data_IF_457056625295
#
_entry.id   IF_457056625295
#
_cell.length_a   1.000
_cell.length_b   1.000
_cell.length_c   1.000
_cell.angle_alpha   90.00
_cell.angle_beta   90.00
_cell.angle_gamma   90.00
#
_symmetry.space_group_name_H-M   'P 1'
#
loop_
_entity.id
_entity.type
_entity.pdbx_description
1 polymer ?
#
# COMPACT_ATOMS: atom_id res chain seq x y z
N UNK A 1 -49.93 35.16 4.07
CA UNK A 1 -48.55 35.08 5.25
C UNK A 1 -48.81 33.98 6.42
N UNK A 2 -49.65 32.70 5.92
CA UNK A 2 -49.44 31.18 6.50
C UNK A 2 -48.89 30.99 7.06
N UNK A 3 -47.27 30.73 6.08
CA UNK A 3 -46.27 30.17 6.23
C UNK A 3 -44.80 30.68 7.30
N UNK A 4 -45.31 32.11 8.23
CA UNK A 4 -44.30 32.45 9.13
C UNK A 4 -44.11 31.80 9.81
N UNK A 5 -44.67 30.87 10.25
CA UNK A 5 -44.29 30.36 11.79
C UNK A 5 -43.42 29.08 11.29
N UNK A 6 -44.28 28.02 10.54
CA UNK A 6 -43.18 27.16 9.92
C UNK A 6 -42.21 27.41 9.45
N UNK A 7 -41.75 28.36 8.71
CA UNK A 7 -40.46 28.97 8.28
C UNK A 7 -39.47 29.07 9.16
N UNK A 8 -40.06 29.91 10.30
CA UNK A 8 -39.14 30.31 11.50
C UNK A 8 -38.91 29.36 12.60
N UNK A 9 -40.01 28.18 12.24
CA UNK A 9 -39.49 26.96 13.43
C UNK A 9 -38.50 26.35 12.42
N UNK A 10 -38.35 26.00 11.42
CA UNK A 10 -37.85 25.35 10.27
C UNK A 10 -36.18 26.06 10.76
N UNK A 11 -36.05 27.18 10.15
CA UNK A 11 -35.38 28.09 10.72
C UNK A 11 -34.10 27.89 11.35
N UNK A 12 -35.29 27.69 12.62
CA UNK A 12 -34.42 27.75 14.18
C UNK A 12 -33.59 26.43 14.46
N UNK A 13 -34.71 25.37 13.62
CA UNK A 13 -34.12 23.78 13.88
C UNK A 13 -33.20 23.69 13.13
N UNK A 14 -32.77 24.25 11.96
CA UNK A 14 -31.85 24.31 10.76
C UNK A 14 -30.33 25.03 11.59
N UNK A 15 -30.56 26.59 12.18
CA UNK A 15 -29.97 26.54 13.18
C UNK A 15 -29.58 25.98 14.28
N UNK A 16 -29.81 25.12 14.85
CA UNK A 16 -29.53 24.52 15.98
C UNK A 16 -28.78 23.09 15.51
N UNK A 17 -29.24 22.41 14.44
CA UNK A 17 -28.67 21.70 14.05
C UNK A 17 -26.64 21.94 13.12
N UNK A 18 -26.99 23.18 12.93
CA UNK A 18 -25.83 23.36 11.86
C UNK A 18 -25.30 24.02 13.30
N UNK A 19 -25.24 24.68 14.61
CA UNK A 19 -24.43 24.71 15.68
C UNK A 19 -23.89 23.45 16.22
N UNK A 20 -24.96 22.65 16.32
CA UNK A 20 -24.41 21.09 16.86
C UNK A 20 -23.02 20.95 15.59
N UNK A 21 -23.19 20.78 14.40
CA UNK A 21 -22.40 20.35 13.75
C UNK A 21 -21.26 21.25 13.29
N UNK A 22 -21.13 22.37 14.01
CA UNK A 22 -20.06 23.51 13.77
C UNK A 22 -19.02 23.18 15.09
N UNK A 23 -20.08 22.71 16.38
CA UNK A 23 -19.15 22.01 17.91
C UNK A 23 -18.60 21.46 17.81
N UNK A 24 -18.05 20.59 16.85
CA UNK A 24 -17.39 19.06 16.46
C UNK A 24 -16.21 19.75 15.88
N UNK A 25 -15.92 21.54 15.01
CA UNK A 25 -15.21 21.86 14.67
C UNK A 25 -14.68 22.31 15.34
N UNK A 26 -14.70 23.25 16.32
CA UNK A 26 -14.71 23.88 17.47
C UNK A 26 -13.48 22.88 18.38
N UNK A 27 -14.39 21.72 19.36
CA UNK A 27 -13.57 21.12 19.76
C UNK A 27 -12.13 20.11 19.23
N UNK A 28 -11.72 19.65 17.75
CA UNK A 28 -10.96 19.67 17.08
C UNK A 28 -10.01 20.86 17.08
N UNK A 29 -10.15 21.98 16.36
CA UNK A 29 -9.38 22.99 16.51
C UNK A 29 -9.04 23.04 17.81
N UNK A 30 -9.65 23.17 18.74
CA UNK A 30 -8.84 23.11 20.30
C UNK A 30 -7.65 22.57 20.59
N UNK A 31 -8.37 21.25 20.34
CA UNK A 31 -6.52 20.25 20.39
C UNK A 31 -5.73 20.03 19.27
N UNK A 32 -5.59 19.96 18.06
CA UNK A 32 -5.08 20.75 17.27
C UNK A 32 -4.25 22.51 17.71
N UNK A 33 -4.98 23.05 17.87
CA UNK A 33 -4.28 24.07 18.49
C UNK A 33 -3.01 23.89 19.79
N UNK A 34 -3.67 23.42 20.83
CA UNK A 34 -2.64 22.55 21.86
C UNK A 34 -1.71 21.60 21.58
N UNK A 35 -1.71 20.74 20.28
CA UNK A 35 -0.84 20.09 19.75
C UNK A 35 0.54 20.91 18.84
N UNK A 36 0.08 22.22 18.58
CA UNK A 36 0.87 22.76 17.82
C UNK A 36 1.59 23.82 18.98
N UNK A 37 1.17 23.98 19.80
CA UNK A 37 1.70 24.67 21.08
C UNK A 37 2.72 24.15 21.92
N UNK A 38 2.13 22.66 21.80
CA UNK A 38 3.18 21.77 22.34
C UNK A 38 4.93 21.31 21.10
N UNK A 39 4.22 21.16 19.90
CA UNK A 39 5.11 20.87 19.03
C UNK A 39 6.41 22.39 18.95
N UNK A 40 5.99 23.45 18.71
CA UNK A 40 7.09 24.16 18.83
C UNK A 40 7.49 24.55 17.69
N UNK A 41 6.69 23.40 16.35
CA UNK A 41 7.17 23.84 14.85
C UNK A 41 7.89 22.15 14.45
N UNK A 42 7.82 21.69 15.67
CA UNK A 42 8.10 20.16 15.03
C UNK A 42 6.87 19.11 14.93
N UNK A 43 6.79 18.78 13.14
CA UNK A 43 6.06 18.45 12.86
C UNK A 43 5.97 16.73 13.30
N UNK A 44 7.05 15.86 13.83
CA UNK A 44 7.09 14.94 14.65
C UNK A 44 5.77 14.97 15.78
N UNK A 45 6.67 15.46 16.52
CA UNK A 45 6.02 16.20 17.94
C UNK A 45 4.41 16.26 17.98
N UNK A 46 4.28 17.14 16.70
CA UNK A 46 2.50 17.29 16.43
C UNK A 46 1.52 15.79 16.54
N UNK A 47 2.68 15.35 15.13
CA UNK A 47 1.85 13.78 14.94
C UNK A 47 1.36 13.22 16.00
N UNK A 48 3.09 12.63 16.85
CA UNK A 48 2.92 11.86 17.95
C UNK A 48 1.73 12.26 18.97
N UNK A 49 1.78 13.47 19.23
CA UNK A 49 0.49 14.20 20.12
C UNK A 49 -0.98 14.21 19.58
N UNK A 50 -1.14 14.27 18.40
CA UNK A 50 -2.15 13.88 17.97
C UNK A 50 -2.99 12.60 17.85
N UNK A 51 -1.90 11.66 17.70
CA UNK A 51 -1.91 10.02 17.36
C UNK A 51 -2.16 10.07 18.69
N UNK A 52 -1.29 10.26 19.69
CA UNK A 52 -2.28 10.03 21.19
C UNK A 52 -3.13 10.38 21.59
N UNK A 53 -3.24 11.48 21.46
CA UNK A 53 -4.91 12.03 21.77
C UNK A 53 -6.45 10.88 21.01
N UNK A 54 -5.91 10.81 19.74
CA UNK A 54 -6.65 10.24 18.86
C UNK A 54 -6.64 8.30 19.21
N UNK A 55 -5.82 7.80 20.42
CA UNK A 55 -5.53 6.38 20.46
C UNK A 55 -6.47 6.83 22.19
N UNK A 56 -6.85 7.87 22.67
CA UNK A 56 -7.58 8.12 24.19
C UNK A 56 -9.10 7.41 23.56
N UNK A 57 -9.40 6.63 24.74
CA UNK A 57 -11.09 6.13 24.73
C UNK A 57 -11.72 7.27 25.63
N UNK A 58 -13.21 6.61 25.66
CA UNK A 58 -14.12 8.04 25.56
C UNK A 58 -14.63 8.19 27.29
N UNK A 59 -13.18 7.75 28.03
CA UNK A 59 -13.46 8.06 29.30
C UNK A 59 -12.27 8.81 29.63
N UNK A 60 -11.27 8.86 28.91
CA UNK A 60 -10.46 10.05 28.73
C UNK A 60 -10.28 10.90 27.80
N UNK A 61 -10.69 11.32 26.77
CA UNK A 61 -10.86 12.58 26.32
C UNK A 61 -12.71 12.26 25.58
N UNK A 62 -13.47 12.95 25.53
CA UNK A 62 -14.86 12.62 25.13
C UNK A 62 -15.35 14.25 24.98
N UNK A 63 -16.31 14.62 23.86
CA UNK A 63 -16.91 15.98 23.29
C UNK A 63 -18.08 15.54 23.24
N UNK A 64 -19.56 16.00 23.75
CA UNK A 64 -21.20 15.27 23.34
C UNK A 64 -20.91 13.60 23.06
N UNK A 65 -19.99 13.06 24.19
CA UNK A 65 -20.03 11.56 24.05
C UNK A 65 -19.35 11.14 22.84
N UNK A 66 -18.80 11.87 21.90
CA UNK A 66 -17.90 11.21 20.87
C UNK A 66 -16.21 11.25 21.45
N UNK A 67 -15.37 9.74 20.93
CA UNK A 67 -14.12 10.38 21.04
C UNK A 67 -13.17 10.95 20.48
N UNK A 68 -12.16 11.32 20.15
CA UNK A 68 -11.54 12.42 18.91
C UNK A 68 -11.35 12.41 17.73
N UNK A 69 -11.24 10.96 17.70
CA UNK A 69 -11.38 10.39 15.86
C UNK A 69 -12.90 10.69 15.71
N UNK A 70 -14.15 10.22 16.30
CA UNK A 70 -15.12 10.28 15.67
C UNK A 70 -15.88 11.84 15.93
N UNK A 71 -15.53 12.89 16.92
CA UNK A 71 -15.43 14.66 16.44
C UNK A 71 -14.36 14.57 15.25
N UNK A 72 -13.34 13.97 14.75
CA UNK A 72 -12.53 14.74 13.60
C UNK A 72 -13.09 14.04 12.10
N UNK A 73 -14.06 12.88 12.24
CA UNK A 73 -14.93 12.98 11.21
C UNK A 73 -16.06 13.39 11.25
N UNK A 74 -16.38 14.40 12.08
CA UNK A 74 -17.83 15.30 12.24
C UNK A 74 -17.30 16.56 11.79
N UNK A 75 -15.97 16.90 11.84
CA UNK A 75 -15.92 18.13 11.50
C UNK A 75 -15.90 18.52 9.96
N UNK A 76 -15.88 19.94 9.67
CA UNK A 76 -16.46 20.32 8.38
C UNK A 76 -14.90 20.18 7.36
N UNK A 77 -15.46 19.67 6.40
CA UNK A 77 -14.57 19.08 5.33
C UNK A 77 -13.90 20.63 4.58
N UNK A 78 -12.93 20.84 5.09
CA UNK A 78 -12.20 22.26 4.66
C UNK A 78 -11.23 22.14 3.32
N UNK A 79 -11.57 20.43 2.72
CA UNK A 79 -10.84 20.21 1.57
C UNK A 79 -9.04 20.58 1.46
N UNK A 80 -8.29 20.01 0.58
CA UNK A 80 -6.65 20.68 0.33
C UNK A 80 -6.62 22.24 0.01
N UNK A 81 -7.18 22.30 -0.30
CA UNK A 81 -7.34 24.20 -0.38
C UNK A 81 -6.68 24.70 0.80
N UNK A 82 -7.90 24.64 1.96
CA UNK A 82 -8.13 25.28 2.77
C UNK A 82 -7.41 24.38 4.16
N UNK A 83 -7.60 23.17 4.36
CA UNK A 83 -6.42 22.33 5.10
C UNK A 83 -4.96 22.45 4.78
N UNK A 84 -4.55 22.59 3.60
CA UNK A 84 -3.12 21.91 3.11
C UNK A 84 -3.09 20.59 2.86
N UNK A 85 -2.02 19.44 2.57
CA UNK A 85 -1.97 18.60 2.25
C UNK A 85 -1.23 18.04 1.48
N UNK A 86 -1.76 16.74 0.85
CA UNK A 86 -1.37 15.77 -0.18
C UNK A 86 -2.23 15.49 -0.98
N UNK A 87 -1.52 16.00 -2.56
CA UNK A 87 -2.10 14.95 -3.66
C UNK A 87 -1.37 14.45 -4.11
N UNK A 88 -1.10 12.90 -4.53
CA UNK A 88 -0.25 11.77 -5.61
C UNK A 88 -1.66 10.93 -6.12
N UNK A 89 -0.52 10.96 -7.71
CA UNK A 89 -1.49 9.94 -8.60
C UNK A 89 -0.53 9.29 -8.45
N UNK A 90 -1.18 7.87 -8.11
CA UNK A 90 -0.27 6.48 -7.98
C UNK A 90 -1.17 5.73 -9.54
N UNK A 91 0.01 4.84 -10.00
CA UNK A 91 0.34 4.12 -11.29
C UNK A 91 0.70 3.04 -11.01
N UNK A 92 -0.68 2.04 -11.31
CA UNK A 92 -0.48 0.68 -10.91
C UNK A 92 0.48 -0.31 -12.37
N UNK A 93 1.22 -0.88 -12.09
CA UNK A 93 2.18 -1.18 -13.00
C UNK A 93 0.73 -2.14 -14.20
N UNK A 94 0.89 -2.46 -14.59
CA UNK A 94 -0.04 -3.70 -15.68
C UNK A 94 1.11 -4.53 -15.89
N UNK A 95 2.58 -4.10 -16.20
CA UNK A 95 3.60 -4.89 -16.95
C UNK A 95 3.57 -6.08 -15.79
N UNK A 96 3.64 -5.60 -14.17
CA UNK A 96 4.07 -6.71 -13.32
C UNK A 96 2.89 -7.36 -12.99
N UNK A 97 1.14 -7.15 -13.26
CA UNK A 97 0.37 -7.63 -13.61
C UNK A 97 0.41 -8.90 -14.74
N UNK A 98 0.79 -8.60 -15.41
CA UNK A 98 0.83 -9.80 -16.84
C UNK A 98 2.12 -10.68 -16.17
N UNK A 99 3.20 -9.90 -15.53
CA UNK A 99 4.53 -10.75 -14.92
C UNK A 99 3.84 -12.13 -14.49
N UNK A 100 2.93 -11.47 -13.35
CA UNK A 100 2.10 -12.15 -11.97
C UNK A 100 1.56 -13.39 -12.50
N UNK A 101 0.54 -13.14 -13.03
CA UNK A 101 -0.18 -13.88 -13.96
C UNK A 101 0.33 -14.88 -14.88
N UNK A 102 1.72 -14.73 -15.43
CA UNK A 102 2.69 -15.56 -16.27
C UNK A 102 2.88 -16.60 -14.84
N UNK A 103 3.06 -16.67 -13.66
CA UNK A 103 3.98 -17.30 -12.93
C UNK A 103 5.47 -16.62 -13.38
N UNK A 104 5.71 -15.50 -13.02
CA UNK A 104 6.73 -14.94 -12.91
C UNK A 104 7.92 -15.37 -14.55
N UNK A 105 7.37 -16.17 -15.65
CA UNK A 105 7.71 -17.04 -16.81
C UNK A 105 9.56 -16.51 -17.15
N UNK A 106 10.34 -17.53 -17.24
CA UNK A 106 11.57 -16.68 -18.22
C UNK A 106 11.16 -17.14 -19.59
N UNK A 107 10.52 -17.27 -20.10
CA UNK A 107 10.09 -17.40 -21.62
C UNK A 107 10.64 -16.02 -22.26
N UNK A 108 11.64 -16.34 -23.50
CA UNK A 108 12.35 -15.43 -24.05
C UNK A 108 11.86 -14.97 -24.84
N UNK A 109 10.74 -15.11 -25.87
CA UNK A 109 9.92 -14.38 -26.25
C UNK A 109 8.97 -13.56 -25.08
N UNK A 110 8.30 -14.19 -24.64
CA UNK A 110 7.36 -13.81 -23.44
C UNK A 110 8.00 -12.14 -23.32
N UNK A 111 9.49 -12.14 -22.19
CA UNK A 111 10.36 -10.88 -22.07
C UNK A 111 10.44 -9.67 -23.00
N UNK A 112 10.78 -10.68 -24.14
CA UNK A 112 10.93 -9.94 -25.18
C UNK A 112 10.10 -9.14 -25.40
N UNK A 113 8.56 -9.80 -25.49
CA UNK A 113 7.24 -9.16 -26.29
C UNK A 113 6.88 -8.38 -24.72
N UNK A 114 7.17 -8.29 -24.10
CA UNK A 114 6.57 -6.89 -22.62
C UNK A 114 7.79 -6.10 -22.67
N UNK A 115 9.48 -5.95 -23.51
CA UNK A 115 10.04 -5.00 -23.52
C UNK A 115 9.53 -4.56 -24.82
N UNK A 116 9.08 -5.19 -25.91
CA UNK A 116 8.59 -4.12 -27.25
C UNK A 116 7.48 -3.44 -26.99
N UNK A 117 6.22 -3.91 -26.08
CA UNK A 117 5.54 -2.96 -25.67
C UNK A 117 5.00 -2.30 -24.73
N UNK A 118 6.51 -2.16 -23.71
CA UNK A 118 6.96 -0.81 -23.12
C UNK A 118 7.63 0.29 -23.93
N UNK A 119 8.33 -0.51 -25.04
CA UNK A 119 8.85 0.79 -26.25
C UNK A 119 7.35 1.17 -26.79
N UNK A 120 6.29 1.12 -27.57
CA UNK A 120 5.25 0.97 -27.88
C UNK A 120 4.44 2.02 -27.02
N UNK A 121 4.26 2.09 -25.68
CA UNK A 121 3.84 3.10 -24.65
C UNK A 121 4.51 4.23 -24.56
N UNK A 122 5.68 3.83 -24.95
CA UNK A 122 6.37 5.41 -24.90
C UNK A 122 5.68 6.13 -26.11
N UNK A 123 5.35 5.54 -27.14
CA UNK A 123 5.32 6.60 -28.49
C UNK A 123 3.33 6.69 -28.59
N UNK A 124 2.87 6.00 -28.08
CA UNK A 124 1.18 5.68 -27.92
C UNK A 124 0.44 5.92 -26.46
N UNK A 125 -0.89 6.27 -26.46
CA UNK A 125 -1.51 6.31 -25.45
C UNK A 125 -2.86 5.09 -25.46
N UNK A 126 -2.17 3.72 -26.08
CA UNK A 126 -3.46 2.77 -26.28
C UNK A 126 -2.74 1.67 -24.85
N UNK A 127 -4.16 1.05 -24.73
CA UNK A 127 -3.62 0.18 -23.57
C UNK A 127 -2.23 -0.85 -23.93
N UNK A 128 -1.73 -0.64 -22.54
CA UNK A 128 -0.57 -2.04 -22.66
C UNK A 128 -1.42 -3.30 -22.83
N UNK A 129 -1.79 -3.91 -22.57
CA UNK A 129 -2.51 -5.36 -23.09
C UNK A 129 -2.85 -5.33 -24.55
N UNK A 130 -3.23 -4.48 -25.57
CA UNK A 130 -3.29 -4.42 -26.76
C UNK A 130 -1.96 -4.45 -27.06
N UNK A 131 -1.03 -3.54 -26.61
CA UNK A 131 -0.13 -3.21 -27.41
C UNK A 131 1.14 -4.30 -26.93
N UNK A 132 0.82 -5.09 -26.01
CA UNK A 132 1.82 -6.30 -25.72
C UNK A 132 1.25 -7.56 -26.63
N UNK A 133 0.06 -7.95 -26.91
CA UNK A 133 -0.66 -8.84 -27.94
C UNK A 133 -0.38 -8.60 -29.35
N UNK A 134 -0.11 -7.01 -29.78
CA UNK A 134 0.62 -6.97 -30.56
C UNK A 134 2.54 -7.41 -31.02
N UNK A 135 2.68 -7.16 -29.74
CA UNK A 135 4.33 -7.29 -30.12
C UNK A 135 4.63 -8.54 -29.76
N UNK A 136 3.78 -9.16 -29.14
CA UNK A 136 3.65 -10.96 -29.46
C UNK A 136 3.84 -12.00 -30.17
N UNK A 137 2.45 -11.01 -31.11
CA UNK A 137 2.07 -11.61 -32.52
C UNK A 137 3.67 -11.17 -33.06
N UNK A 138 3.98 -10.05 -33.45
CA UNK A 138 4.99 -9.64 -33.81
C UNK A 138 6.38 -10.41 -33.78
N UNK A 139 6.96 -10.66 -32.80
CA UNK A 139 8.16 -12.18 -32.14
C UNK A 139 7.56 -13.06 -32.45
N UNK A 140 6.73 -13.80 -32.14
CA UNK A 140 6.59 -14.94 -32.58
C UNK A 140 4.54 -15.52 -32.96
N UNK A 141 4.10 -15.45 -34.34
CA UNK A 141 2.98 -15.53 -34.72
C UNK A 141 2.60 -17.06 -34.72
N UNK A 142 3.39 -17.55 -34.46
CA UNK A 142 2.48 -19.47 -34.68
C UNK A 142 2.54 -19.48 -33.12
N UNK A 143 3.32 -18.82 -31.84
CA UNK A 143 3.14 -18.88 -30.34
C UNK A 143 1.85 -18.63 -29.95
N UNK A 144 1.70 -19.72 -28.92
CA UNK A 144 0.01 -19.16 -27.97
C UNK A 144 0.51 -18.94 -26.53
N UNK A 145 0.11 -17.75 -26.18
CA UNK A 145 -0.20 -17.12 -25.15
C UNK A 145 -0.52 -18.29 -23.97
N UNK A 146 -1.59 -19.00 -24.62
CA UNK A 146 -2.09 -20.01 -23.06
C UNK A 146 -0.89 -20.83 -22.94
N UNK A 147 0.35 -20.92 -23.39
CA UNK A 147 1.21 -22.04 -22.71
C UNK A 147 2.45 -21.36 -21.49
N UNK A 148 2.17 -19.79 -21.38
CA UNK A 148 2.59 -18.87 -21.18
C UNK A 148 1.57 -18.85 -19.82
N UNK A 149 0.15 -18.25 -20.02
CA UNK A 149 -0.43 -18.03 -19.03
C UNK A 149 -1.73 -19.69 -18.45
N UNK A 150 -1.07 -20.31 -19.21
CA UNK A 150 -1.86 -21.58 -18.36
C UNK A 150 -1.26 -21.87 -16.64
N UNK A 151 -1.21 -20.94 -16.00
CA UNK A 151 -0.89 -21.42 -14.89
C UNK A 151 -2.08 -21.95 -14.02
N UNK A 152 -1.71 -22.53 -12.53
CA UNK A 152 -2.41 -23.23 -11.69
C UNK A 152 -3.99 -22.21 -11.45
N UNK A 153 -3.25 -20.88 -11.23
CA UNK A 153 -4.40 -19.91 -10.61
C UNK A 153 -5.84 -19.39 -11.80
N UNK A 154 -5.00 -19.73 -13.39
CA UNK A 154 -5.72 -19.29 -14.39
C UNK A 154 -6.40 -20.40 -15.04
N UNK A 155 -6.11 -21.58 -14.64
CA UNK A 155 -6.63 -23.27 -15.11
C UNK A 155 -8.24 -22.68 -15.46
N UNK A 156 -9.15 -22.45 -14.91
CA UNK A 156 -10.29 -22.93 -14.55
C UNK A 156 -10.81 -21.77 -16.08
N UNK A 157 -9.80 -20.57 -16.70
CA UNK A 157 -10.37 -19.63 -17.39
C UNK A 157 -9.38 -19.35 -18.61
N UNK A 158 -8.24 -20.51 -18.51
CA UNK A 158 -7.26 -20.60 -19.93
C UNK A 158 -7.06 -21.95 -19.81
N UNK A 159 -7.44 -22.55 -20.66
CA UNK A 159 -6.98 -24.31 -21.35
C UNK A 159 -5.60 -23.68 -22.32
N UNK A 160 -5.31 -24.83 -22.86
CA UNK A 160 -4.39 -25.04 -23.83
C UNK A 160 -4.89 -25.30 -25.30
N UNK A 161 -6.30 -25.07 -24.99
CA UNK A 161 -6.76 -24.70 -26.66
C UNK A 161 -6.96 -23.06 -26.87
N UNK A 162 -6.78 -22.04 -25.70
CA UNK A 162 -7.42 -20.85 -25.92
C UNK A 162 -6.58 -20.12 -26.50
N UNK A 163 -6.90 -19.22 -27.40
CA UNK A 163 -6.45 -18.30 -28.47
C UNK A 163 -6.20 -17.40 -27.87
N UNK A 164 -4.61 -16.54 -28.63
CA UNK A 164 -4.50 -15.71 -27.88
C UNK A 164 -4.89 -14.13 -27.50
N UNK A 165 -6.03 -13.96 -28.13
CA UNK A 165 -7.20 -13.26 -27.80
C UNK A 165 -8.41 -13.00 -26.85
N UNK A 166 -8.47 -14.66 -26.67
CA UNK A 166 -9.18 -15.29 -25.20
C UNK A 166 -8.50 -14.85 -24.09
N UNK A 167 -6.99 -15.24 -24.22
CA UNK A 167 -5.96 -15.04 -23.23
C UNK A 167 -5.61 -13.77 -22.77
N UNK A 168 -5.45 -12.19 -24.17
CA UNK A 168 -5.90 -10.88 -23.61
C UNK A 168 -6.78 -10.55 -23.04
N UNK A 169 -8.16 -11.35 -23.06
CA UNK A 169 -9.56 -10.92 -22.40
C UNK A 169 -9.25 -11.45 -21.09
N UNK A 170 -8.76 -12.17 -21.22
CA UNK A 170 -8.68 -13.03 -19.03
C UNK A 170 -7.74 -11.91 -18.56
N UNK A 171 -6.33 -12.01 -19.18
CA UNK A 171 -5.28 -10.60 -18.47
C UNK A 171 -5.63 -9.39 -18.44
N UNK A 172 -6.86 -8.56 -19.03
CA UNK A 172 -7.95 -7.52 -18.83
C UNK A 172 -8.09 -7.73 -17.88
N UNK A 173 -9.11 -8.53 -17.66
CA UNK A 173 -10.39 -8.51 -16.62
C UNK A 173 -9.35 -8.82 -15.33
N UNK A 174 -8.14 -9.74 -15.33
CA UNK A 174 -7.17 -9.69 -14.21
C UNK A 174 -6.99 -8.44 -13.86
N UNK A 175 -6.38 -7.45 -15.20
CA UNK A 175 -5.67 -6.69 -14.35
C UNK A 175 -6.45 -5.42 -14.04
N UNK A 176 -7.77 -5.52 -14.32
CA UNK A 176 -8.87 -4.98 -13.91
C UNK A 176 -9.42 -5.43 -12.19
N UNK A 177 -9.42 -6.15 -12.29
CA UNK A 177 -9.77 -6.96 -11.09
C UNK A 177 -8.43 -6.94 -9.85
N UNK A 178 -7.29 -6.46 -10.48
CA UNK A 178 -5.72 -6.05 -9.92
C UNK A 178 -6.11 -4.86 -9.69
N UNK A 179 -7.07 -3.73 -10.18
CA UNK A 179 -6.57 -2.25 -9.95
C UNK A 179 -8.12 -2.11 -8.85
N UNK A 180 -8.67 -2.80 -8.80
CA UNK A 180 -10.30 -2.39 -7.66
C UNK A 180 -9.47 -3.13 -6.62
N UNK A 181 -8.78 -4.29 -6.59
CA UNK A 181 -8.37 -4.87 -5.20
C UNK A 181 -7.21 -3.84 -4.48
N UNK A 182 -6.48 -2.96 -5.49
CA UNK A 182 -5.55 -2.11 -4.94
C UNK A 182 -6.02 -0.92 -4.83
N UNK A 183 -6.97 -0.44 -4.87
CA UNK A 183 -7.93 0.44 -4.68
C UNK A 183 -8.65 0.21 -3.16
N UNK A 184 -8.91 -0.89 -3.39
CA UNK A 184 -9.57 -1.44 -1.57
C UNK A 184 -8.45 -1.48 -0.61
N UNK A 185 -7.06 -1.87 -1.07
CA UNK A 185 -6.02 -1.53 0.01
C UNK A 185 -5.81 -0.50 0.25
N UNK A 186 -5.24 0.58 -0.70
CA UNK A 186 -5.20 1.66 -0.90
C UNK A 186 -6.30 2.41 0.27
N UNK A 187 -7.55 2.40 0.12
CA UNK A 187 -8.73 3.15 1.10
C UNK A 187 -8.32 2.67 2.30
N UNK A 188 -8.18 0.98 2.36
CA UNK A 188 -7.94 0.48 3.92
C UNK A 188 -6.91 0.80 4.45
N UNK A 189 -5.44 1.64 3.46
CA UNK A 189 -4.65 1.61 4.27
C UNK A 189 -4.69 3.24 5.02
N UNK A 190 -5.30 4.04 3.97
CA UNK A 190 -5.71 5.30 4.47
C UNK A 190 -6.70 6.03 6.19
N UNK A 191 -7.80 4.54 5.92
CA UNK A 191 -8.63 4.54 6.81
C UNK A 191 -7.90 4.30 8.40
N UNK A 192 -6.56 3.70 8.55
CA UNK A 192 -5.89 3.40 9.10
C UNK A 192 -5.37 4.40 9.67
N UNK A 193 -4.49 5.34 8.97
CA UNK A 193 -3.96 6.21 9.17
C UNK A 193 -4.76 7.38 10.04
N UNK A 194 -5.90 7.24 10.16
CA UNK A 194 -6.78 8.21 10.99
C UNK A 194 -6.91 10.06 10.17
N UNK A 195 -6.68 9.69 9.02
CA UNK A 195 -6.70 10.81 7.94
C UNK A 195 -8.36 11.27 8.03
N UNK A 196 -8.89 12.58 8.24
CA UNK A 196 -10.38 12.65 8.47
C UNK A 196 -10.97 13.48 6.97
N UNK A 197 -11.65 12.56 6.18
CA UNK A 197 -12.24 12.37 4.83
C UNK A 197 -11.30 12.75 3.40
N UNK A 198 -10.57 11.45 3.52
CA UNK A 198 -9.89 11.14 1.96
C UNK A 198 -10.65 11.13 0.80
N UNK A 199 -9.79 11.91 -0.10
CA UNK A 199 -10.43 11.88 -1.48
C UNK A 199 -9.80 11.10 -2.07
N UNK A 200 -10.27 9.92 -2.66
CA UNK A 200 -9.82 8.42 -3.79
C UNK A 200 -10.35 8.55 -4.65
N UNK A 201 -9.76 8.60 -5.87
CA UNK A 201 -10.81 8.72 -6.76
C UNK A 201 -10.10 7.65 -7.99
N UNK A 202 -10.89 7.30 -8.71
CA UNK A 202 -10.26 6.20 -10.28
C UNK A 202 -9.68 7.05 -11.34
N UNK A 203 -8.89 7.35 -12.17
CA UNK A 203 -9.09 8.17 -13.04
C UNK A 203 -9.06 7.58 -14.36
N UNK A 204 -10.03 8.45 -15.21
CA UNK A 204 -10.49 7.22 -16.53
C UNK A 204 -8.98 6.58 -17.28
N UNK A 205 -8.30 6.99 -17.05
CA UNK A 205 -6.81 6.07 -17.35
C UNK A 205 -6.60 5.32 -16.98
N UNK A 206 -6.94 3.81 -17.41
CA UNK A 206 -6.76 2.49 -16.51
C UNK A 206 -5.39 2.76 -15.85
N UNK A 207 -5.36 2.52 -14.68
CA UNK A 207 -4.61 1.87 -13.48
C UNK A 207 -4.23 2.92 -13.08
N UNK A 208 -4.68 4.39 -13.11
CA UNK A 208 -4.09 5.39 -12.19
C UNK A 208 -5.26 6.07 -10.98
N UNK A 209 -4.66 6.09 -9.97
CA UNK A 209 -5.90 6.35 -8.79
C UNK A 209 -5.28 7.16 -7.98
N UNK A 210 -6.33 8.45 -7.98
CA UNK A 210 -5.84 9.66 -7.42
C UNK A 210 -6.23 9.70 -5.87
N UNK A 211 -5.15 10.14 -5.00
CA UNK A 211 -5.37 10.30 -3.45
C UNK A 211 -5.24 11.57 -3.17
N UNK A 212 -5.98 12.28 -2.63
CA UNK A 212 -5.94 13.55 -2.05
C UNK A 212 -6.34 13.34 -0.10
N UNK A 213 -5.30 13.80 0.31
CA UNK A 213 -5.33 13.90 1.70
C UNK A 213 -4.88 15.14 2.84
N UNK A 214 -6.15 15.36 2.99
CA UNK A 214 -6.37 16.72 3.81
C UNK A 214 -5.71 16.71 5.18
N UNK A 215 -4.92 17.65 5.61
CA UNK A 215 -4.70 18.07 7.20
C UNK A 215 -3.48 16.93 7.32
N UNK A 216 -2.90 16.17 6.54
CA UNK A 216 -1.49 15.51 6.43
C UNK A 216 -0.18 16.76 6.33
N UNK A 217 0.26 16.30 7.72
CA UNK A 217 1.62 17.41 8.27
C UNK A 217 3.10 16.58 7.47
N UNK A 218 3.31 15.39 7.77
CA UNK A 218 4.26 14.41 7.50
C UNK A 218 4.06 13.59 5.77
N UNK A 219 4.45 14.49 4.61
CA UNK A 219 3.98 13.50 3.21
C UNK A 219 4.75 12.45 2.84
N UNK A 220 6.04 12.78 3.57
CA UNK A 220 7.32 11.84 3.35
C UNK A 220 6.50 10.27 3.93
N UNK A 221 5.83 10.19 5.34
CA UNK A 221 5.46 9.31 6.10
C UNK A 221 4.13 8.14 5.64
N UNK A 222 3.57 9.58 4.61
CA UNK A 222 2.04 8.75 4.00
C UNK A 222 2.79 8.16 2.63
N UNK A 223 3.78 9.05 1.75
CA UNK A 223 3.91 8.04 0.65
C UNK A 223 4.70 6.80 1.13
N UNK A 224 5.55 6.89 2.46
CA UNK A 224 6.02 5.11 2.58
C UNK A 224 5.46 4.57 2.70
N UNK A 225 4.26 5.20 3.57
CA UNK A 225 2.94 3.84 3.78
C UNK A 225 2.12 3.76 2.70
N UNK A 226 1.92 4.58 1.56
CA UNK A 226 1.03 4.43 -0.03
C UNK A 226 2.01 3.31 -0.33
N UNK A 227 3.32 3.50 -0.64
CA UNK A 227 4.34 2.74 -1.28
C UNK A 227 5.02 1.08 -0.96
N UNK A 228 4.74 1.04 0.19
CA UNK A 228 4.85 0.06 1.16
C UNK A 228 4.03 -1.21 0.44
N UNK A 229 4.88 -2.42 0.08
CA UNK A 229 4.44 -3.88 -0.50
C UNK A 229 3.85 -4.52 0.61
N UNK A 230 2.67 -4.55 1.32
CA UNK A 230 2.41 -5.08 2.04
C UNK A 230 1.89 -6.71 1.64
N UNK A 231 3.03 -7.69 1.57
CA UNK A 231 3.31 -9.12 1.24
C UNK A 231 2.98 -9.82 2.62
N UNK A 232 1.96 -10.23 2.63
CA UNK A 232 2.06 -10.97 3.95
C UNK A 232 2.50 -12.50 3.72
N UNK A 233 3.44 -13.07 4.01
CA UNK A 233 4.00 -14.23 4.05
C UNK A 233 4.17 -15.22 4.59
N UNK A 234 3.72 -16.43 4.67
CA UNK A 234 3.57 -17.48 5.83
C UNK A 234 4.86 -18.23 5.75
N UNK A 235 5.78 -17.97 6.41
CA UNK A 235 7.21 -18.77 6.51
C UNK A 235 7.11 -19.95 7.69
N UNK A 236 7.33 -21.47 7.21
CA UNK A 236 7.58 -22.24 7.91
C UNK A 236 8.82 -21.92 8.95
N UNK A 237 7.99 -22.06 10.54
CA UNK A 237 9.32 -21.84 11.61
C UNK A 237 9.88 -23.14 12.37
N UNK A 238 10.78 -23.69 12.67
CA UNK A 238 11.45 -24.14 13.36
C UNK A 238 11.18 -23.71 14.97
N UNK A 239 10.62 -24.81 15.93
CA UNK A 239 10.61 -24.48 17.72
C UNK A 239 12.45 -24.66 17.78
N UNK A 240 12.56 -24.10 18.87
CA UNK A 240 13.83 -23.89 19.54
C UNK A 240 14.58 -25.34 19.48
N UNK A 241 13.70 -26.21 20.36
CA UNK A 241 14.07 -27.92 20.43
C UNK A 241 14.70 -28.25 19.48
N UNK A 242 14.01 -28.23 18.25
CA UNK A 242 14.45 -28.95 16.89
C UNK A 242 15.45 -27.76 16.48
N UNK A 243 16.40 -26.95 16.98
CA UNK A 243 17.29 -26.51 16.55
C UNK A 243 18.54 -26.40 16.82
N UNK A 244 18.47 -26.74 19.01
CA UNK A 244 19.43 -26.24 19.41
C UNK A 244 20.41 -27.51 19.00
N UNK A 245 20.53 -28.91 19.13
CA UNK A 245 20.78 -29.48 18.65
C UNK A 245 22.17 -29.25 17.37
N UNK A 246 21.75 -29.48 16.78
CA UNK A 246 22.63 -28.67 15.57
C UNK A 246 23.56 -27.62 15.90
N UNK A 247 22.99 -26.44 16.46
CA UNK A 247 23.56 -25.61 17.35
C UNK A 247 24.96 -25.88 18.41
N UNK A 248 24.58 -26.55 19.22
CA UNK A 248 25.62 -27.32 19.71
C UNK A 248 26.47 -28.37 19.37
N UNK A 249 26.17 -28.65 18.29
CA UNK A 249 27.01 -29.32 17.53
C UNK A 249 28.13 -28.36 16.78
N UNK A 250 27.67 -27.63 16.08
CA UNK A 250 28.19 -26.63 14.88
C UNK A 250 29.27 -26.07 16.12
N UNK A 251 28.87 -25.85 17.02
CA UNK A 251 29.66 -25.16 18.11
C UNK A 251 30.65 -26.12 18.65
N UNK A 252 30.74 -26.91 18.89
CA UNK A 252 31.70 -28.47 19.28
C UNK A 252 32.52 -28.33 17.68
N UNK A 253 32.25 -28.29 17.03
CA UNK A 253 33.24 -28.55 15.53
C UNK A 253 33.83 -27.28 15.52
N UNK A 254 33.46 -26.13 15.02
CA UNK A 254 34.61 -25.12 15.39
C UNK A 254 35.22 -25.10 16.37
N UNK A 255 34.97 -25.44 17.85
CA UNK A 255 36.11 -25.60 18.87
C UNK A 255 37.25 -26.46 18.51
N UNK A 256 36.71 -27.72 17.81
CA UNK A 256 37.93 -28.58 17.81
C UNK A 256 38.58 -28.06 16.52
N UNK A 257 38.12 -27.10 15.29
CA UNK A 257 38.54 -26.84 14.34
C UNK A 257 39.76 -25.50 15.10
N UNK A 258 39.68 -24.93 15.69
CA UNK A 258 40.12 -23.75 16.27
C UNK A 258 41.25 -24.72 17.61
N UNK A 259 40.57 -25.70 17.79
CA UNK A 259 42.19 -26.44 18.86
C UNK A 259 43.36 -26.98 17.90
N UNK A 260 42.83 -27.35 16.58
CA UNK A 260 43.52 -28.24 15.66
C UNK A 260 44.16 -26.94 15.08
N UNK A 261 43.99 -25.88 14.44
CA UNK A 261 44.62 -24.51 14.41
C UNK A 261 45.89 -24.21 14.93
N UNK A 262 45.32 -24.22 16.55
CA UNK A 262 46.46 -23.51 17.60
C UNK A 262 47.44 -24.84 17.72
N UNK A 263 46.92 -25.99 17.11
CA UNK A 263 47.93 -26.87 17.73
C UNK A 263 49.38 -27.10 16.26
N UNK A 264 48.36 -26.71 14.82
CA UNK A 264 49.38 -26.48 14.10
C UNK A 264 50.73 -25.59 13.77
N UNK A 265 50.14 -24.26 14.71
CA UNK A 265 50.25 -23.26 14.94
C UNK A 265 51.97 -23.01 15.84
N UNK A 266 51.58 -23.80 16.90
CA UNK A 266 52.67 -24.23 18.13
C UNK A 266 53.59 -25.38 17.42
N UNK A 267 53.14 -26.41 16.59
CA UNK A 267 54.13 -26.65 16.22
C UNK A 267 54.94 -26.82 15.02
N UNK A 268 54.55 -25.23 14.67
CA UNK A 268 55.76 -24.91 13.50
C UNK A 268 57.12 -23.79 14.28
N UNK A 269 56.77 -23.72 15.74
CA UNK A 269 57.81 -22.89 16.05
C UNK A 269 59.04 -23.86 16.05
N UNK A 270 59.96 -23.46 15.84
CA UNK A 270 61.46 -24.50 15.83
C UNK A 270 62.03 -24.60 17.20
N UNK A 271 62.02 -25.69 18.33
CA UNK A 271 63.24 -25.77 19.02
C UNK A 271 64.11 -25.13 19.17
N UNK A 272 64.81 -24.08 19.92
CA UNK A 272 66.39 -23.68 19.73
C UNK A 272 66.68 -24.73 20.42
N UNK A 273 67.45 -25.24 19.71
CA UNK A 273 68.83 -26.40 20.13
C UNK A 273 70.22 -25.58 20.32
N UNK A 274 70.17 -25.77 21.69
CA UNK A 274 71.47 -25.37 22.80
C UNK A 274 72.22 -26.34 22.82
#
# INVERSE_FOLDING_TARGET
>A
MQNRGAILAFAITLALVCIYQLSFTVATYKVKGDAAHYAQGDLRKESDYLDSIASLRKDEWSFLGNTFRKCQEKELNLGLDLKGGMNVILEISVVDIIQALSNYSTDTTFRKALALAKKYQRDSQEDFIILFGQAFEEIAPNARLAAIFGTLELKDRIDFNSTNREVLAVIRNEAQGAVDNAFNILRSRIDRFGVTQPNISQLETQGRILVELPGIKDPQRVRDLLQGTANLEFWETYENSEVMQYLISANNRIREMESTTKTSEEAEEPQDIT
#
